data_IF_076629168134
#
_entry.id   IF_076629168134
#
_cell.length_a   1.000
_cell.length_b   1.000
_cell.length_c   1.000
_cell.angle_alpha   90.00
_cell.angle_beta   90.00
_cell.angle_gamma   90.00
#
_symmetry.space_group_name_H-M   'P 1'
#
loop_
_entity.id
_entity.type
_entity.pdbx_description
1 polymer ?
#
# COMPACT_ATOMS: atom_id res chain seq x y z
N UNK A 1 -26.14 19.86 -15.47
CA UNK A 1 -25.17 19.41 -15.55
C UNK A 1 -24.09 18.69 -14.88
N UNK A 2 -23.89 17.82 -14.74
CA UNK A 2 -23.57 16.86 -13.35
C UNK A 2 -22.01 16.16 -13.31
N UNK A 3 -21.43 16.69 -14.65
CA UNK A 3 -20.27 15.93 -14.98
C UNK A 3 -19.12 15.63 -14.70
N UNK A 4 -18.44 16.74 -13.43
CA UNK A 4 -17.03 17.03 -13.34
C UNK A 4 -16.83 16.18 -12.03
N UNK A 5 -17.79 15.84 -11.17
CA UNK A 5 -17.16 15.24 -9.81
C UNK A 5 -16.81 13.48 -10.39
N UNK A 6 -17.62 12.93 -11.33
CA UNK A 6 -17.20 11.30 -11.78
C UNK A 6 -15.84 11.66 -12.55
N UNK A 7 -15.45 12.57 -13.34
CA UNK A 7 -13.83 12.62 -13.53
C UNK A 7 -13.14 12.50 -12.56
N UNK A 8 -13.57 13.20 -11.71
CA UNK A 8 -12.32 13.48 -10.44
C UNK A 8 -12.10 12.88 -9.46
N UNK A 9 -13.13 11.35 -9.41
CA UNK A 9 -13.10 10.45 -8.50
C UNK A 9 -12.50 9.40 -9.03
N UNK A 10 -12.80 9.26 -10.35
CA UNK A 10 -11.71 8.12 -11.46
C UNK A 10 -10.47 8.71 -11.01
N UNK A 11 -10.31 9.77 -11.23
CA UNK A 11 -8.66 10.12 -11.27
C UNK A 11 -8.04 10.04 -10.00
N UNK A 12 -8.96 10.29 -9.09
CA UNK A 12 -8.33 10.09 -7.22
C UNK A 12 -7.93 8.10 -7.26
N UNK A 13 -8.89 7.50 -7.61
CA UNK A 13 -8.93 6.04 -7.63
C UNK A 13 -8.35 5.41 -8.08
N UNK A 14 -7.51 5.78 -9.68
CA UNK A 14 -6.18 5.90 -10.06
C UNK A 14 -5.13 6.11 -9.70
N UNK A 15 -5.05 7.15 -8.95
CA UNK A 15 -3.61 7.45 -8.33
C UNK A 15 -3.34 6.58 -6.91
N UNK A 16 -4.36 6.51 -6.26
CA UNK A 16 -4.98 5.74 -5.19
C UNK A 16 -4.12 4.48 -5.61
N UNK A 17 -4.69 3.88 -7.01
CA UNK A 17 -4.08 2.34 -7.23
C UNK A 17 -2.40 2.49 -7.33
N UNK A 18 -2.28 3.41 -8.13
CA UNK A 18 -0.93 3.60 -8.36
C UNK A 18 0.42 3.55 -7.42
N UNK A 19 -0.31 4.28 -6.07
CA UNK A 19 0.67 4.59 -5.04
C UNK A 19 0.65 3.04 -4.31
N UNK A 20 0.03 2.53 -3.82
CA UNK A 20 -0.89 0.98 -3.46
C UNK A 20 0.37 0.07 -4.30
N UNK A 21 0.42 -0.05 -5.67
CA UNK A 21 1.02 -0.84 -6.41
C UNK A 21 2.79 -0.65 -5.95
N UNK A 22 2.93 0.66 -6.25
CA UNK A 22 4.26 1.36 -6.18
C UNK A 22 4.81 0.85 -4.62
N UNK A 23 3.91 0.42 -4.04
CA UNK A 23 4.17 0.52 -2.13
C UNK A 23 4.41 -1.53 -1.98
N UNK A 24 3.32 -1.97 -3.04
CA UNK A 24 3.26 -3.16 -2.76
C UNK A 24 4.98 -3.06 -3.17
N UNK A 25 5.53 -3.12 -4.74
CA UNK A 25 6.39 -3.39 -5.44
C UNK A 25 8.08 -3.13 -4.82
N UNK A 26 7.65 -2.13 -3.62
CA UNK A 26 8.74 -1.48 -2.94
C UNK A 26 8.97 -2.46 -1.61
N UNK A 27 8.29 -2.65 -1.45
CA UNK A 27 8.10 -4.18 0.01
C UNK A 27 8.57 -5.53 -0.72
N UNK A 28 7.93 -5.98 -1.40
CA UNK A 28 8.80 -6.90 -2.52
C UNK A 28 10.06 -6.97 -2.70
N UNK A 29 10.87 -5.91 -3.48
CA UNK A 29 12.51 -5.25 -3.29
C UNK A 29 12.96 -5.60 -1.79
N UNK A 30 12.31 -5.05 -0.81
CA UNK A 30 12.72 -5.04 0.76
C UNK A 30 12.74 -6.67 1.48
N UNK A 31 11.76 -7.31 0.87
CA UNK A 31 11.69 -8.20 1.30
C UNK A 31 12.94 -9.40 0.22
N UNK A 32 12.96 -9.38 -0.51
CA UNK A 32 14.10 -10.10 -1.85
C UNK A 32 15.52 -9.88 -1.22
N UNK A 33 15.83 -8.39 -0.89
CA UNK A 33 17.12 -7.94 -0.21
C UNK A 33 17.19 -8.78 1.46
N UNK A 34 16.02 -9.00 1.98
CA UNK A 34 16.53 -9.58 3.25
C UNK A 34 16.45 -10.91 3.18
N UNK A 35 15.96 -11.51 2.49
CA UNK A 35 15.89 -12.83 1.74
C UNK A 35 17.43 -13.21 1.33
N UNK A 36 18.36 -12.68 0.49
CA UNK A 36 19.69 -12.13 0.31
C UNK A 36 20.41 -12.46 1.58
N UNK A 37 20.48 -11.56 2.22
CA UNK A 37 20.99 -11.28 3.19
C UNK A 37 20.98 -12.74 4.59
N UNK A 38 20.27 -13.04 4.31
CA UNK A 38 19.24 -14.42 5.29
C UNK A 38 20.44 -15.53 4.20
N UNK A 39 20.68 -15.69 3.31
CA UNK A 39 21.07 -16.57 2.42
C UNK A 39 22.45 -16.68 2.72
N UNK A 40 23.28 -15.89 2.36
CA UNK A 40 24.67 -15.36 2.74
C UNK A 40 24.77 -15.60 3.85
N UNK A 41 23.89 -15.16 5.01
CA UNK A 41 24.33 -15.30 6.60
C UNK A 41 24.59 -17.16 6.91
N UNK A 42 23.39 -17.68 6.26
CA UNK A 42 23.36 -19.30 6.46
C UNK A 42 24.43 -19.70 5.32
N UNK A 43 24.92 -19.22 4.56
CA UNK A 43 25.85 -19.87 3.39
C UNK A 43 27.64 -19.87 4.68
N UNK A 44 27.42 -18.68 5.22
CA UNK A 44 28.78 -18.12 6.27
C UNK A 44 28.55 -19.19 7.93
N UNK A 45 27.48 -19.95 7.78
CA UNK A 45 27.31 -20.29 8.99
C UNK A 45 26.75 -19.93 10.15
N UNK A 46 26.13 -18.79 10.38
CA UNK A 46 25.60 -18.12 10.76
C UNK A 46 24.51 -18.39 11.92
N UNK A 47 24.43 -18.80 12.82
CA UNK A 47 23.27 -19.59 13.48
C UNK A 47 21.86 -18.25 13.47
N UNK A 48 20.77 -18.66 13.05
CA UNK A 48 19.23 -18.49 12.76
C UNK A 48 18.87 -16.98 13.75
N UNK A 49 19.32 -17.85 15.16
CA UNK A 49 19.50 -16.79 16.37
C UNK A 49 19.78 -14.82 16.09
N UNK A 50 21.05 -15.09 15.13
CA UNK A 50 21.24 -13.56 14.94
C UNK A 50 20.76 -12.86 13.93
N UNK A 51 19.72 -13.74 13.21
CA UNK A 51 18.63 -13.37 12.15
C UNK A 51 17.59 -13.14 12.73
N UNK A 52 17.20 -13.25 13.90
CA UNK A 52 15.73 -12.97 14.48
C UNK A 52 15.07 -11.89 13.91
N UNK A 53 15.91 -10.50 13.69
CA UNK A 53 15.32 -9.45 13.56
C UNK A 53 15.42 -9.86 11.76
N UNK A 54 15.79 -9.78 10.98
CA UNK A 54 15.45 -10.43 9.88
C UNK A 54 14.20 -11.04 8.70
N UNK A 55 14.09 -12.13 10.49
CA UNK A 55 13.12 -13.14 9.62
C UNK A 55 11.58 -12.38 10.41
N UNK A 56 11.72 -11.52 11.34
CA UNK A 56 10.92 -10.47 11.90
C UNK A 56 10.05 -9.87 10.66
N UNK A 57 11.54 -8.94 10.68
CA UNK A 57 10.89 -7.71 9.28
C UNK A 57 10.34 -8.61 7.80
N UNK A 58 11.29 -9.84 7.43
CA UNK A 58 10.13 -10.19 6.24
C UNK A 58 8.75 -10.58 6.57
N UNK A 59 8.53 -11.38 7.59
CA UNK A 59 6.74 -11.74 8.19
C UNK A 59 6.19 -10.28 8.00
N UNK A 60 7.05 -8.99 8.45
CA UNK A 60 5.91 -7.82 8.67
C UNK A 60 5.74 -7.49 7.74
N UNK A 61 6.59 -7.63 6.76
CA UNK A 61 6.41 -7.33 4.96
C UNK A 61 5.71 -8.23 4.29
N UNK A 62 5.46 -9.67 4.50
CA UNK A 62 4.64 -10.81 3.89
C UNK A 62 3.29 -10.11 4.61
N UNK A 63 3.02 -9.91 5.71
CA UNK A 63 1.55 -9.38 6.32
C UNK A 63 0.69 -8.29 5.75
N UNK A 64 1.96 -6.79 5.53
CA UNK A 64 1.76 -5.71 4.95
C UNK A 64 1.27 -5.81 3.19
N UNK A 65 2.24 -6.80 2.22
CA UNK A 65 1.87 -6.87 1.09
C UNK A 65 0.48 -7.91 0.94
N UNK A 66 0.48 -8.79 1.70
CA UNK A 66 -1.19 -9.50 1.57
C UNK A 66 -2.24 -8.54 2.05
N UNK A 67 -1.99 -7.55 2.80
CA UNK A 67 -3.31 -6.86 3.02
C UNK A 67 -3.01 -5.57 2.22
N UNK A 68 -2.00 -5.00 2.05
CA UNK A 68 -2.24 -4.04 0.42
C UNK A 68 -2.69 -4.85 -0.98
N UNK A 69 -2.67 -6.03 -1.13
CA UNK A 69 -3.03 -6.71 -2.22
C UNK A 69 -4.60 -6.68 -2.15
N UNK A 70 -5.09 -6.94 -1.34
CA UNK A 70 -6.67 -7.49 -0.78
C UNK A 70 -6.81 -5.49 -0.56
N UNK A 71 -6.20 -5.04 -0.25
CA UNK A 71 -6.62 -3.64 -0.77
C UNK A 71 -6.72 -2.91 -1.81
N UNK A 72 -6.02 -3.02 -2.50
CA UNK A 72 -6.08 -2.97 -4.30
C UNK A 72 -7.30 -3.62 -4.69
N UNK A 73 -7.91 -4.93 -4.19
CA UNK A 73 -9.22 -5.48 -4.80
C UNK A 73 -10.28 -5.15 -4.43
N UNK A 74 -10.57 -4.32 -2.84
CA UNK A 74 -11.71 -3.49 -2.25
C UNK A 74 -11.36 -2.28 -2.90
N UNK A 75 -10.44 -1.42 -2.84
CA UNK A 75 -10.39 -0.36 -4.22
C UNK A 75 -10.86 -0.56 -5.31
N UNK A 76 -10.64 -1.69 -6.16
CA UNK A 76 -10.91 -1.51 -7.26
C UNK A 76 -12.52 -2.22 -7.82
N UNK A 77 -12.46 -3.20 -6.89
CA UNK A 77 -14.14 -3.70 -7.35
C UNK A 77 -15.31 -2.56 -6.14
N UNK A 78 -14.84 -1.14 -5.68
CA UNK A 78 -15.55 0.08 -5.48
C UNK A 78 -16.44 -0.18 -3.94
N UNK A 79 -15.14 -1.52 -3.62
CA UNK A 79 -15.97 -1.77 -1.72
C UNK A 79 -15.71 -0.90 -0.63
N UNK A 80 -14.90 0.52 -1.23
CA UNK A 80 -13.97 1.12 -0.71
C UNK A 80 -15.12 2.80 -0.47
N UNK A 81 -16.47 2.55 -0.23
CA UNK A 81 -17.24 3.86 -0.49
C UNK A 81 -16.92 5.11 0.09
N UNK A 82 -15.67 5.72 1.34
CA UNK A 82 -15.29 6.75 1.46
C UNK A 82 -14.23 7.00 0.04
N UNK A 83 -13.71 6.26 -0.24
CA UNK A 83 -12.90 6.66 -1.44
C UNK A 83 -13.66 7.96 -2.84
N UNK A 84 -14.50 7.60 -2.61
CA UNK A 84 -15.52 8.35 -3.46
C UNK A 84 -16.44 9.64 -2.85
N UNK A 85 -16.59 9.55 -1.48
CA UNK A 85 -17.06 10.45 -1.00
C UNK A 85 -16.07 11.66 -0.33
N UNK A 86 -14.74 11.65 -0.71
CA UNK A 86 -13.87 12.92 0.03
C UNK A 86 -13.85 14.06 -0.83
N UNK A 87 -14.22 14.19 -1.90
CA UNK A 87 -15.08 15.96 -2.24
C UNK A 87 -15.68 16.46 -1.99
N UNK A 88 -16.83 15.56 -1.29
CA UNK A 88 -18.22 16.77 -0.80
C UNK A 88 -17.19 17.64 0.53
N UNK A 89 -16.42 17.27 1.33
CA UNK A 89 -16.20 17.83 2.47
C UNK A 89 -15.30 18.71 2.32
N UNK A 90 -14.83 19.22 1.20
CA UNK A 90 -13.40 20.97 0.99
C UNK A 90 -14.69 21.56 0.26
N UNK A 91 -15.79 21.95 0.47
CA UNK A 91 -16.76 22.90 0.02
C UNK A 91 -17.54 23.39 1.20
N UNK A 92 -16.93 24.04 2.21
CA UNK A 92 -17.06 25.10 3.19
C UNK A 92 -16.95 26.55 2.43
N UNK A 93 -18.17 27.00 2.43
CA UNK A 93 -18.22 28.56 1.75
C UNK A 93 -17.59 28.66 2.81
N UNK A 94 -17.05 29.86 2.65
CA UNK A 94 -16.21 31.30 3.86
C UNK A 94 -17.26 32.21 2.45
N UNK A 95 -18.66 32.31 2.94
CA UNK A 95 -19.06 33.64 2.46
C UNK A 95 -20.56 33.38 3.78
N UNK A 96 -19.94 34.67 4.80
CA UNK A 96 -20.59 36.00 5.27
C UNK A 96 -20.35 36.68 6.67
N UNK A 97 -19.90 37.77 6.43
CA UNK A 97 -19.57 38.99 7.56
C UNK A 97 -19.49 39.95 6.62
#
# INVERSE_FOLDING_TARGET
MGLPLVGAQRQSRVATHALLRTRIERKCVEDTELAEIENVAASRGIAPIFLVGIGYMRAVIDAEVTWLQKFVGDVESGRISWLDAHTALSRHPKDTA
#
